data_IF_137505429892
#
_entry.id   IF_137505429892
#
_cell.length_a   1.000
_cell.length_b   1.000
_cell.length_c   1.000
_cell.angle_alpha   90.00
_cell.angle_beta   90.00
_cell.angle_gamma   90.00
#
_symmetry.space_group_name_H-M   'P 1'
#
loop_
_entity.id
_entity.type
_entity.pdbx_description
1 polymer ?
#
# COMPACT_ATOMS: atom_id res chain seq x y z
N UNK A 1 2.57 -7.22 3.07
CA UNK A 1 3.64 -6.20 2.42
C UNK A 1 4.16 -7.08 1.27
N UNK A 2 5.22 -6.87 0.36
CA UNK A 2 6.03 -7.51 -0.73
C UNK A 2 6.82 -6.23 -1.06
N UNK A 3 7.84 -7.38 -1.51
CA UNK A 3 9.33 -7.01 -2.49
C UNK A 3 9.51 -7.37 -3.37
N UNK A 4 10.56 -6.27 -3.93
CA UNK A 4 10.98 -6.41 -5.21
C UNK A 4 11.95 -7.67 -5.07
N UNK A 5 12.22 -8.90 -6.18
CA UNK A 5 13.13 -10.12 -5.87
C UNK A 5 14.79 -9.38 -6.37
N UNK A 6 14.60 -8.22 -7.63
CA UNK A 6 15.62 -7.36 -7.74
C UNK A 6 15.70 -6.43 -7.40
N UNK A 7 15.28 -6.18 -6.07
CA UNK A 7 15.15 -5.35 -5.51
C UNK A 7 15.31 -4.80 -4.19
N UNK A 8 15.34 -5.61 -3.30
CA UNK A 8 14.85 -5.82 -2.26
C UNK A 8 14.44 -4.49 -0.95
N UNK A 9 15.32 -3.36 -1.32
CA UNK A 9 15.08 -2.61 -0.37
C UNK A 9 13.99 -1.60 -0.80
N UNK A 10 13.29 -2.02 -2.02
CA UNK A 10 11.85 -1.89 -2.82
C UNK A 10 10.47 -2.75 -2.08
N UNK A 11 9.52 -1.52 -1.31
CA UNK A 11 8.47 -2.77 -0.44
C UNK A 11 7.23 -2.16 -0.97
N UNK A 12 6.40 -2.73 -1.32
CA UNK A 12 4.92 -2.28 -1.43
C UNK A 12 4.28 -2.84 -0.86
N UNK A 13 3.68 -1.52 0.18
CA UNK A 13 2.54 -1.67 1.35
C UNK A 13 1.17 -1.56 0.77
N UNK A 14 0.37 -2.41 1.31
CA UNK A 14 -1.11 -2.56 0.69
C UNK A 14 -1.65 -3.34 1.55
N UNK A 15 -3.49 -2.82 1.88
CA UNK A 15 -4.10 -3.26 2.38
C UNK A 15 -5.09 -4.11 1.70
N UNK A 16 -5.87 -5.55 1.76
CA UNK A 16 -6.83 -6.13 0.89
C UNK A 16 -7.55 -7.47 1.18
N UNK A 17 -8.67 -7.42 0.86
CA UNK A 17 -9.95 -8.39 1.28
C UNK A 17 -9.26 -10.09 0.71
N UNK A 18 -8.26 -9.91 -0.16
CA UNK A 18 -8.21 -10.90 -0.87
C UNK A 18 -7.11 -11.79 -0.40
N UNK A 19 -6.97 -12.71 -0.91
CA UNK A 19 -5.73 -13.68 -0.56
C UNK A 19 -4.70 -13.22 -0.81
N UNK A 20 -3.23 -13.43 -0.16
CA UNK A 20 -2.01 -13.08 -0.06
C UNK A 20 -1.43 -13.59 -1.86
N UNK A 21 -2.13 -15.04 -2.27
CA UNK A 21 -1.30 -15.57 -3.10
C UNK A 21 -2.15 -15.31 -4.51
N UNK A 22 -3.87 -14.77 -3.95
CA UNK A 22 -4.18 -14.07 -5.50
C UNK A 22 -3.64 -12.69 -5.50
N UNK A 23 -3.36 -11.79 -4.91
CA UNK A 23 -2.66 -10.37 -4.96
C UNK A 23 -1.45 -10.79 -5.88
N UNK A 24 -0.74 -11.63 -5.20
CA UNK A 24 0.60 -11.54 -5.99
C UNK A 24 0.58 -12.88 -7.16
N UNK A 25 -0.12 -13.05 -7.18
CA UNK A 25 -0.63 -13.66 -8.86
C UNK A 25 -0.78 -12.70 -9.58
N UNK A 26 -1.94 -11.99 -9.26
CA UNK A 26 -2.55 -11.05 -9.97
C UNK A 26 -1.21 -9.46 -10.52
N UNK A 27 -0.55 -9.56 -9.46
CA UNK A 27 0.65 -8.25 -9.52
C UNK A 27 1.60 -9.15 -10.33
N UNK A 28 2.22 -10.56 -10.39
CA UNK A 28 3.12 -10.63 -11.04
C UNK A 28 2.30 -10.42 -12.45
N UNK A 29 1.56 -11.15 -13.01
CA UNK A 29 0.90 -10.83 -14.16
C UNK A 29 0.59 -9.26 -14.61
N UNK A 30 0.15 -8.47 -13.88
CA UNK A 30 -0.12 -7.61 -14.67
C UNK A 30 1.05 -6.21 -14.78
N UNK A 31 2.33 -6.87 -13.71
CA UNK A 31 3.35 -5.32 -14.09
C UNK A 31 4.31 -6.24 -14.67
N UNK A 32 4.38 -7.42 -14.61
CA UNK A 32 5.82 -8.24 -15.48
C UNK A 32 6.68 -8.22 -14.28
N UNK A 33 6.59 -8.35 -13.19
CA UNK A 33 7.85 -8.32 -12.48
C UNK A 33 7.29 -9.13 -11.50
N UNK A 34 8.70 -9.53 -10.93
CA UNK A 34 8.10 -10.72 -9.45
C UNK A 34 8.38 -10.27 -8.34
N UNK A 35 7.41 -10.36 -7.57
CA UNK A 35 7.70 -9.74 -6.08
C UNK A 35 7.33 -10.88 -5.09
N UNK A 36 8.18 -10.96 -3.87
CA UNK A 36 7.68 -11.97 -3.07
C UNK A 36 7.28 -11.10 -1.43
N UNK A 37 7.15 -12.32 -0.65
CA UNK A 37 6.52 -12.14 0.54
C UNK A 37 7.40 -12.83 1.22
N UNK A 38 7.92 -12.30 2.72
CA UNK A 38 8.58 -12.65 3.44
C UNK A 38 7.46 -13.83 4.19
N UNK A 39 8.15 -15.22 4.35
CA UNK A 39 7.07 -15.66 4.94
C UNK A 39 6.97 -16.38 6.48
N UNK A 40 8.52 -16.02 6.81
CA UNK A 40 9.16 -16.42 8.23
C UNK A 40 8.50 -15.18 8.50
N UNK A 41 8.10 -13.93 8.03
CA UNK A 41 7.44 -12.69 9.05
C UNK A 41 6.34 -12.97 9.61
N UNK A 42 5.61 -13.51 8.15
CA UNK A 42 4.18 -13.78 8.26
C UNK A 42 4.06 -15.18 9.34
N UNK A 43 5.36 -16.35 9.75
CA UNK A 43 4.76 -17.85 10.22
C UNK A 43 3.85 -18.26 9.64
N UNK A 44 3.79 -18.05 8.04
CA UNK A 44 2.41 -18.58 7.00
C UNK A 44 1.34 -18.00 7.32
N UNK A 45 0.57 -16.84 8.35
CA UNK A 45 -0.13 -16.63 9.04
C UNK A 45 -0.47 -15.27 8.13
N UNK A 46 -1.99 -15.10 7.45
CA UNK A 46 -2.19 -13.43 7.11
C UNK A 46 -1.85 -12.63 9.03
N UNK A 47 -1.06 -11.38 8.03
CA UNK A 47 -1.50 -9.78 8.83
C UNK A 47 -2.73 -9.81 8.92
N UNK A 48 -3.67 -9.76 9.68
CA UNK A 48 -5.23 -9.46 9.98
C UNK A 48 -4.80 -8.40 10.95
N UNK A 49 -5.15 -7.28 10.79
CA UNK A 49 -5.15 -6.09 11.57
C UNK A 49 -6.57 -5.34 10.84
N UNK A 50 -7.60 -4.81 12.68
CA UNK A 50 -8.75 -3.89 11.87
C UNK A 50 -8.28 -2.71 11.39
N UNK A 51 -9.82 -2.11 10.67
CA UNK A 51 -9.09 -0.95 10.05
C UNK A 51 -7.91 -0.94 9.50
N UNK A 52 -7.96 -2.10 8.62
CA UNK A 52 -6.33 -2.48 7.50
C UNK A 52 -6.17 -0.68 6.98
N UNK A 53 -6.93 -0.33 5.74
CA UNK A 53 -7.50 0.80 5.30
C UNK A 53 -7.01 1.96 6.28
N UNK A 54 -7.21 2.28 7.37
CA UNK A 54 -6.42 3.62 8.23
C UNK A 54 -4.46 3.12 8.53
N UNK A 55 -4.58 1.86 8.93
CA UNK A 55 -3.25 1.77 9.52
C UNK A 55 -2.66 1.80 7.87
N UNK A 56 -2.80 1.14 6.73
CA UNK A 56 -2.27 1.37 5.52
C UNK A 56 -1.84 3.14 5.32
N UNK A 57 -3.15 4.19 5.95
CA UNK A 57 -2.87 5.38 5.22
C UNK A 57 -1.60 6.26 6.03
N UNK A 58 -1.70 5.58 7.39
CA UNK A 58 -0.96 5.74 8.62
C UNK A 58 0.79 5.89 8.19
N UNK A 59 0.66 4.33 7.66
CA UNK A 59 2.41 4.21 7.52
C UNK A 59 2.71 4.61 5.86
N UNK A 60 1.70 5.11 4.93
CA UNK A 60 1.82 5.91 3.93
C UNK A 60 2.06 6.96 4.48
N UNK A 61 1.75 7.83 5.58
CA UNK A 61 2.00 9.28 5.83
C UNK A 61 3.66 9.24 6.61
N UNK A 62 3.43 8.17 7.33
CA UNK A 62 5.05 8.25 7.99
C UNK A 62 6.18 8.00 6.81
N UNK A 63 5.67 7.12 5.70
CA UNK A 63 6.78 6.66 4.70
C UNK A 63 6.93 7.56 3.51
N UNK A 64 6.24 9.00 3.81
CA UNK A 64 5.71 9.73 2.77
C UNK A 64 7.09 10.23 1.93
N UNK A 65 8.39 10.17 2.72
CA UNK A 65 9.34 11.26 1.90
C UNK A 65 10.53 9.93 1.54
N UNK A 66 9.96 8.27 1.53
CA UNK A 66 10.50 7.18 1.17
C UNK A 66 9.78 6.40 0.46
N UNK A 67 8.55 7.27 -0.41
CA UNK A 67 8.14 7.02 -1.16
C UNK A 67 7.94 7.36 -3.04
N UNK A 68 8.59 6.12 -3.68
CA UNK A 68 9.06 6.34 -5.12
C UNK A 68 7.94 5.86 -5.95
N UNK A 69 8.19 6.47 -7.44
CA UNK A 69 7.38 6.04 -8.26
C UNK A 69 8.09 5.06 -9.48
N UNK A 70 7.47 4.16 -9.60
CA UNK A 70 8.08 3.15 -10.06
C UNK A 70 7.26 3.46 -11.77
N UNK A 71 7.95 3.34 -12.98
CA UNK A 71 7.47 3.29 -14.07
C UNK A 71 6.86 1.47 -14.51
N UNK A 72 5.94 1.62 -14.71
CA UNK A 72 5.18 -0.12 -14.59
C UNK A 72 5.31 -0.47 -16.61
N UNK A 73 6.06 -1.35 -17.08
CA UNK A 73 6.23 -1.97 -18.37
C UNK A 73 4.91 -2.48 -18.93
N UNK A 74 4.81 -3.19 -17.77
CA UNK A 74 3.15 -4.50 -17.90
C UNK A 74 2.11 -3.43 -18.20
N UNK A 75 1.70 -2.79 -17.24
CA UNK A 75 0.34 -2.09 -17.06
C UNK A 75 0.55 -0.62 -18.03
N UNK A 76 1.64 0.05 -18.57
CA UNK A 76 1.67 0.65 -19.33
C UNK A 76 1.17 -0.09 -21.14
N UNK A 77 1.94 -1.10 -21.38
CA UNK A 77 1.36 -2.15 -22.40
C UNK A 77 -0.18 -2.67 -22.44
N UNK A 78 -0.69 -2.75 -20.69
CA UNK A 78 -2.05 -3.75 -21.14
C UNK A 78 -3.20 -2.08 -21.60
N UNK A 79 -2.80 -1.18 -20.64
CA UNK A 79 -3.54 -0.01 -21.23
C UNK A 79 -3.60 0.70 -22.63
N UNK A 80 -2.38 0.72 -23.23
CA UNK A 80 -2.09 0.82 -24.37
C UNK A 80 -3.01 -0.13 -25.65
N UNK A 81 -3.36 -1.42 -25.50
CA UNK A 81 -3.71 -2.66 -25.70
C UNK A 81 -5.33 -2.49 -25.45
N UNK A 82 -5.83 -1.57 -24.29
CA UNK A 82 -6.94 -1.91 -24.19
C UNK A 82 -7.56 -0.44 -25.08
N UNK A 83 -6.76 0.47 -25.38
CA UNK A 83 -6.75 1.54 -26.03
C UNK A 83 -7.18 1.38 -27.39
N UNK A 84 -6.48 0.27 -27.77
CA UNK A 84 -6.48 0.01 -29.55
C UNK A 84 -7.69 -0.96 -29.76
N UNK A 85 -8.25 -1.49 -28.91
CA UNK A 85 -9.64 -2.43 -28.77
C UNK A 85 -10.35 -1.71 -29.51
N UNK A 86 -11.39 -2.40 -30.54
CA UNK A 86 -12.33 -1.67 -31.27
C UNK A 86 -13.49 -1.75 -30.22
N UNK A 87 -13.98 -0.20 -30.16
CA UNK A 87 -15.35 -0.01 -29.40
C UNK A 87 -16.47 -0.26 -29.79
N UNK A 88 -17.38 -1.27 -29.38
CA UNK A 88 -18.45 -2.16 -30.42
C UNK A 88 -19.59 -0.93 -30.75
N UNK A 89 -20.09 -1.09 -31.73
CA UNK A 89 -21.07 -0.12 -32.48
C UNK A 89 -22.30 0.61 -31.18
N UNK A 90 -21.74 0.07 -29.90
CA UNK A 90 -23.15 1.06 -29.00
C UNK A 90 -22.37 1.73 -27.41
N UNK A 91 -21.40 2.21 -27.47
CA UNK A 91 -20.27 2.72 -26.47
C UNK A 91 -20.18 4.04 -27.07
N UNK A 92 -20.84 5.15 -26.07
CA UNK A 92 -20.24 6.19 -26.47
C UNK A 92 -18.74 6.28 -26.25
N UNK A 93 -18.68 7.35 -27.15
CA UNK A 93 -17.00 7.80 -27.28
C UNK A 93 -16.35 8.06 -26.35
N UNK A 94 -15.89 7.39 -25.69
CA UNK A 94 -14.46 7.73 -24.64
C UNK A 94 -12.90 7.91 -25.56
N UNK A 95 -12.89 9.74 -25.48
CA UNK A 95 -12.00 9.88 -26.55
C UNK A 95 -10.76 10.51 -25.24
N UNK A 96 -10.09 9.31 -25.10
CA UNK A 96 -8.97 8.98 -24.96
C UNK A 96 -7.79 8.47 -25.23
N UNK A 97 -6.79 8.49 -25.83
CA UNK A 97 -5.45 8.23 -26.62
C UNK A 97 -5.06 8.93 -25.50
N UNK A 98 -4.95 7.99 -24.29
CA UNK A 98 -3.89 7.70 -23.51
C UNK A 98 -2.56 7.34 -23.49
N UNK A 99 -1.55 7.19 -24.47
CA UNK A 99 -0.82 6.32 -24.42
C UNK A 99 0.37 7.02 -23.39
N UNK A 100 -0.01 6.92 -22.10
CA UNK A 100 0.81 7.25 -20.93
C UNK A 100 1.47 6.64 -19.93
N UNK A 101 2.35 6.24 -20.43
CA UNK A 101 3.85 5.98 -19.25
C UNK A 101 2.49 5.79 -18.18
N UNK A 102 2.59 4.14 -17.32
CA UNK A 102 1.53 4.12 -15.86
C UNK A 102 2.78 3.84 -14.81
N UNK A 103 2.55 4.56 -13.65
CA UNK A 103 3.63 4.89 -12.80
C UNK A 103 3.05 4.27 -11.31
N UNK A 104 3.03 3.37 -10.46
CA UNK A 104 2.99 3.01 -9.54
C UNK A 104 3.24 3.87 -8.23
N UNK A 105 2.63 4.07 -7.15
CA UNK A 105 2.99 5.34 -6.32
C UNK A 105 2.94 4.89 -4.93
N UNK A 106 2.37 3.63 -4.88
CA UNK A 106 2.58 2.80 -3.35
C UNK A 106 3.91 1.92 -3.26
N UNK A 107 4.78 2.44 -3.47
CA UNK A 107 6.83 2.08 -3.64
C UNK A 107 7.15 2.76 -2.58
N UNK A 108 7.79 1.99 -1.63
CA UNK A 108 8.52 3.15 -0.79
C UNK A 108 10.48 2.29 -1.05
N UNK A 109 11.01 3.34 -0.83
CA UNK A 109 12.38 2.50 -0.73
C UNK A 109 12.95 2.65 1.01
N UNK A 110 12.86 1.68 1.32
CA UNK A 110 13.49 1.35 2.91
C UNK A 110 13.63 0.15 3.27
N UNK A 111 14.86 -0.11 4.01
CA UNK A 111 14.72 -1.49 4.68
C UNK A 111 13.78 -2.18 5.04
N UNK A 112 13.84 -3.70 4.71
CA UNK A 112 12.63 -4.63 5.34
C UNK A 112 12.38 -4.26 6.70
N UNK A 113 13.31 -4.10 7.82
CA UNK A 113 13.91 -4.13 9.33
C UNK A 113 12.84 -2.50 9.35
N UNK A 114 13.11 -2.04 8.74
CA UNK A 114 12.24 -0.49 9.09
C UNK A 114 10.93 -0.20 8.59
N UNK A 115 10.72 -0.77 7.62
CA UNK A 115 9.11 -0.84 7.10
C UNK A 115 8.26 -1.95 7.97
N UNK A 116 8.94 -2.65 8.40
CA UNK A 116 8.36 -3.42 9.52
C UNK A 116 8.34 -2.58 11.34
N UNK A 117 9.32 -1.88 11.53
CA UNK A 117 8.86 -1.71 12.99
C UNK A 117 7.93 -0.37 12.49
N UNK A 118 7.48 0.52 11.45
CA UNK A 118 6.75 1.57 10.99
C UNK A 118 5.69 0.87 11.29
N UNK A 119 5.11 -0.40 10.67
CA UNK A 119 3.83 -1.35 10.24
C UNK A 119 3.62 -1.82 11.68
N UNK A 120 4.50 -1.97 12.39
CA UNK A 120 4.33 -2.80 13.91
C UNK A 120 4.05 -1.01 14.87
N UNK A 121 4.47 -0.31 14.65
CA UNK A 121 3.81 0.56 15.63
C UNK A 121 2.33 1.26 15.06
N UNK A 122 1.99 1.27 13.75
CA UNK A 122 0.94 1.77 13.72
C UNK A 122 -0.15 0.70 13.73
N UNK A 123 0.14 -0.25 13.50
CA UNK A 123 -0.41 -1.64 14.02
C UNK A 123 -0.87 -1.84 15.56
N UNK A 124 -0.09 -1.44 16.38
CA UNK A 124 0.06 -1.34 17.39
C UNK A 124 -1.20 0.10 18.30
N UNK A 125 -0.74 0.75 17.43
CA UNK A 125 -1.60 2.20 17.63
C UNK A 125 -2.82 1.90 17.52
N UNK A 126 -3.08 1.30 16.07
CA UNK A 126 -4.79 0.89 15.79
C UNK A 126 -5.48 0.00 16.61
N UNK A 127 -4.95 -0.99 17.48
CA UNK A 127 -5.19 -2.01 18.41
C UNK A 127 -5.77 -1.27 19.64
N UNK A 128 -5.47 -0.36 19.79
CA UNK A 128 -5.44 0.18 20.89
C UNK A 128 -7.01 1.14 20.84
N UNK A 129 -7.44 1.21 20.01
CA UNK A 129 -8.73 1.53 19.54
C UNK A 129 -8.45 2.70 20.02
N UNK A 130 -7.68 3.87 19.51
CA UNK A 130 -7.90 5.51 19.69
C UNK A 130 -8.76 6.10 19.47
N UNK A 131 -9.85 5.63 18.94
CA UNK A 131 -10.70 6.58 18.08
C UNK A 131 -11.89 6.44 18.16
N UNK A 132 -12.84 6.93 18.25
CA UNK A 132 -14.36 6.97 18.59
C UNK A 132 -15.43 7.85 18.04
N UNK A 133 -16.40 7.50 17.33
CA UNK A 133 -17.60 8.01 16.74
C UNK A 133 -18.41 9.28 18.11
N UNK A 134 -18.17 10.31 17.07
CA UNK A 134 -18.60 11.45 18.23
C UNK A 134 -20.51 11.65 18.08
N UNK A 135 -20.96 12.45 18.65
CA UNK A 135 -22.20 12.73 18.52
C UNK A 135 -22.48 13.61 17.15
N UNK A 136 -21.87 13.77 16.24
CA UNK A 136 -22.23 14.23 15.04
C UNK A 136 -22.07 13.03 13.92
N UNK A 137 -21.40 11.62 14.63
CA UNK A 137 -21.31 10.41 13.66
C UNK A 137 -19.89 10.62 13.15
N UNK A 138 -19.04 11.13 13.46
CA UNK A 138 -17.64 11.52 13.34
C UNK A 138 -16.29 11.20 13.87
N UNK A 139 -15.78 10.14 13.13
CA UNK A 139 -14.96 9.55 13.89
C UNK A 139 -13.65 10.20 14.45
N UNK A 140 -13.02 10.74 15.64
CA UNK A 140 -12.61 11.91 16.54
C UNK A 140 -11.25 10.72 17.53
N UNK A 141 -10.44 11.20 17.75
CA UNK A 141 -9.82 10.78 18.36
C UNK A 141 -10.06 10.74 20.17
N UNK A 142 -9.92 10.41 20.73
CA UNK A 142 -10.35 9.67 22.04
C UNK A 142 -9.52 10.60 22.93
N UNK A 143 -9.86 11.55 24.15
CA UNK A 143 -9.48 12.29 24.49
C UNK A 143 -8.28 11.83 25.32
N UNK A 144 -8.40 10.82 26.01
CA UNK A 144 -7.01 10.17 26.81
C UNK A 144 -5.51 9.51 25.84
N UNK A 145 -5.82 9.95 24.21
CA UNK A 145 -4.89 9.29 23.73
C UNK A 145 -4.13 10.78 23.25
N UNK A 146 -4.81 11.94 23.53
CA UNK A 146 -4.38 13.21 23.45
C UNK A 146 -2.86 13.83 23.70
N UNK A 147 -2.85 13.42 25.18
CA UNK A 147 -1.54 13.40 25.75
C UNK A 147 -0.07 12.96 25.22
N UNK A 148 -0.57 11.79 24.22
CA UNK A 148 0.24 10.67 23.71
C UNK A 148 0.56 11.02 22.14
N UNK A 149 0.08 11.83 21.78
CA UNK A 149 -0.25 12.26 19.94
C UNK A 149 0.90 12.61 18.97
N UNK A 150 1.79 13.68 20.16
CA UNK A 150 3.04 13.94 19.79
C UNK A 150 4.29 13.45 19.65
N UNK A 151 4.26 11.98 20.32
CA UNK A 151 4.97 11.21 20.52
C UNK A 151 4.94 9.73 19.39
N UNK A 152 3.63 9.67 19.44
CA UNK A 152 3.21 8.70 18.21
C UNK A 152 3.23 9.20 17.02
N UNK A 153 3.36 10.55 16.68
CA UNK A 153 3.31 11.16 15.01
C UNK A 153 4.61 11.43 14.90
N UNK A 154 5.66 11.36 15.81
CA UNK A 154 6.92 11.08 15.35
C UNK A 154 7.75 10.14 14.69
N UNK A 155 8.39 10.56 12.88
CA UNK A 155 8.05 9.09 12.29
C UNK A 155 9.62 8.52 13.03
N UNK A 156 10.13 6.82 12.60
CA UNK A 156 10.18 6.58 13.04
C UNK A 156 11.85 7.03 12.00
N UNK A 157 13.03 6.92 12.86
CA UNK A 157 14.32 6.90 12.02
C UNK A 157 14.67 5.97 11.39
N UNK A 158 15.46 5.98 10.37
CA UNK A 158 15.98 4.97 9.28
C UNK A 158 16.98 4.31 9.92
N UNK A 159 17.39 3.54 10.70
CA UNK A 159 19.08 3.19 11.27
C UNK A 159 18.74 2.21 10.10
N UNK A 160 20.35 2.29 10.02
CA UNK A 160 21.13 1.50 8.78
C UNK A 160 21.37 -0.09 10.10
#
# INVERSE_FOLDING_TARGET
MFWREDSPQIVKIGASRRAVEELLRGWNRSCGKEYVYDQELYKGTKMVVPFAPQVERLIFTELKNYRIRIECSGCSKSRQEAAAKPIGKYSRMRNTATTGKVYHREWFCVSKRHALKVFQKWKAWIMLDPYMENVHGEWVLKRSFLANTSAICQPLTMED
#
